data_IF_920010221779
#
_entry.id   IF_920010221779
#
_cell.length_a   1.000
_cell.length_b   1.000
_cell.length_c   1.000
_cell.angle_alpha   90.00
_cell.angle_beta   90.00
_cell.angle_gamma   90.00
#
_symmetry.space_group_name_H-M   'P 1'
#
loop_
_entity.id
_entity.type
_entity.pdbx_description
1 polymer ?
#
# COMPACT_ATOMS: atom_id res chain seq x y z
N UNK A 1 5.74 49.33 31.10
CA UNK A 1 4.83 49.54 30.51
C UNK A 1 4.80 50.51 29.73
N UNK A 2 5.53 49.92 28.45
CA UNK A 2 4.38 48.96 27.28
C UNK A 2 3.75 50.22 27.09
N UNK A 3 3.44 50.31 25.27
CA UNK A 3 3.64 49.69 24.20
C UNK A 3 4.31 50.41 23.23
N UNK A 4 4.69 49.77 22.30
CA UNK A 4 5.09 50.60 20.97
C UNK A 4 4.50 49.27 20.03
N UNK A 5 4.15 50.13 18.99
CA UNK A 5 4.14 49.19 17.51
C UNK A 5 2.46 48.65 17.05
N UNK A 6 2.53 50.04 15.91
CA UNK A 6 1.61 49.88 14.75
C UNK A 6 0.59 48.77 13.89
N UNK A 7 -0.59 49.23 13.97
CA UNK A 7 -1.15 48.12 13.38
C UNK A 7 -0.61 48.02 12.16
N UNK A 8 -0.55 46.32 11.57
CA UNK A 8 -0.35 46.17 10.27
C UNK A 8 -1.51 44.77 9.79
N UNK A 9 -2.84 44.97 8.91
CA UNK A 9 -3.05 44.19 8.73
C UNK A 9 -3.18 42.95 7.44
N UNK A 10 -2.75 41.77 7.96
CA UNK A 10 -2.40 40.75 7.28
C UNK A 10 -3.56 40.52 6.36
N UNK A 11 -3.32 40.88 4.79
CA UNK A 11 -4.12 40.27 3.99
C UNK A 11 -3.68 38.77 4.06
N UNK A 12 -5.26 37.93 3.94
CA UNK A 12 -5.40 36.59 3.30
C UNK A 12 -5.43 36.58 1.66
N UNK A 13 -4.97 35.72 1.23
CA UNK A 13 -4.26 35.62 0.00
C UNK A 13 -3.28 35.02 -0.74
N UNK A 14 -2.74 34.11 -0.58
CA UNK A 14 -1.79 33.43 -1.60
C UNK A 14 -1.58 31.68 -1.05
N UNK A 15 -2.36 31.13 -2.19
CA UNK A 15 -2.33 29.49 -1.86
C UNK A 15 -0.76 29.22 -2.27
N UNK A 16 -0.25 29.19 -1.04
CA UNK A 16 1.02 28.89 -1.01
C UNK A 16 1.32 27.47 -1.63
N UNK A 17 1.82 26.91 -2.73
CA UNK A 17 1.86 25.19 -3.16
C UNK A 17 2.24 24.18 -1.79
N UNK A 18 0.90 23.28 -1.33
CA UNK A 18 1.44 22.10 -0.92
C UNK A 18 2.49 21.96 -1.12
N UNK A 19 3.54 22.05 0.16
CA UNK A 19 5.17 22.11 -0.31
C UNK A 19 4.70 20.53 0.11
N UNK A 20 5.00 19.11 -0.61
CA UNK A 20 5.18 17.86 -0.81
C UNK A 20 6.73 17.63 0.39
N UNK A 21 6.44 17.45 1.36
CA UNK A 21 7.67 16.60 2.59
C UNK A 21 7.30 15.61 1.78
N UNK A 22 8.95 15.40 1.63
CA UNK A 22 9.69 14.04 1.46
C UNK A 22 10.26 13.38 2.35
N UNK A 23 10.69 12.03 2.93
CA UNK A 23 11.66 11.49 3.38
C UNK A 23 12.84 11.27 2.44
N UNK A 24 13.81 12.42 2.44
CA UNK A 24 14.50 12.08 1.15
C UNK A 24 15.88 11.28 1.76
N UNK A 25 16.36 10.23 0.62
CA UNK A 25 17.52 9.71 0.97
C UNK A 25 18.71 9.98 0.79
N UNK A 26 18.35 11.84 0.62
CA UNK A 26 19.81 12.62 0.68
C UNK A 26 18.83 14.24 1.39
N UNK A 27 19.74 14.63 1.75
CA UNK A 27 19.18 15.89 3.35
C UNK A 27 18.39 16.79 2.42
N UNK A 28 17.89 16.61 0.98
CA UNK A 28 17.03 18.34 0.51
C UNK A 28 15.65 17.44 0.74
N UNK A 29 14.92 18.40 1.38
CA UNK A 29 13.51 18.51 1.77
C UNK A 29 13.27 17.42 2.87
N UNK A 30 13.95 18.00 4.32
CA UNK A 30 14.10 16.97 5.37
C UNK A 30 12.49 17.84 6.02
N UNK A 31 11.62 16.97 6.60
CA UNK A 31 10.96 16.86 7.37
C UNK A 31 11.23 18.44 8.30
N UNK A 32 12.55 18.27 8.97
CA UNK A 32 12.79 19.42 10.06
C UNK A 32 12.93 20.69 9.36
N UNK A 33 12.92 20.97 8.08
CA UNK A 33 12.90 22.26 7.47
C UNK A 33 11.88 22.30 6.77
N UNK A 34 10.59 21.77 6.74
CA UNK A 34 9.58 22.36 6.54
C UNK A 34 8.44 22.55 7.56
N UNK A 35 9.13 21.71 8.85
CA UNK A 35 7.85 22.08 9.99
C UNK A 35 6.80 21.10 9.89
N UNK A 36 7.08 20.23 9.77
CA UNK A 36 5.51 18.96 9.24
C UNK A 36 5.20 18.87 10.89
N UNK A 37 3.59 19.26 11.35
CA UNK A 37 2.87 18.71 12.12
C UNK A 37 2.10 17.85 12.28
N UNK A 38 1.69 16.48 13.19
CA UNK A 38 0.23 15.83 12.87
C UNK A 38 -0.54 15.82 13.69
N UNK A 39 -1.60 15.93 12.99
CA UNK A 39 -2.80 16.31 14.09
C UNK A 39 -3.54 14.48 13.72
N UNK A 40 -4.16 14.05 14.78
CA UNK A 40 -4.79 12.83 14.52
C UNK A 40 -6.14 13.41 14.44
N UNK A 41 -7.58 12.82 13.82
CA UNK A 41 -8.52 13.50 14.20
C UNK A 41 -8.79 11.76 14.29
N UNK A 42 -10.41 11.69 15.13
CA UNK A 42 -10.52 10.62 15.96
C UNK A 42 -10.16 9.20 16.62
N UNK A 43 -10.83 8.12 17.32
CA UNK A 43 -9.69 7.13 17.93
C UNK A 43 -9.11 7.99 19.02
N UNK A 44 -8.39 6.55 19.89
CA UNK A 44 -7.53 7.02 20.81
C UNK A 44 -6.47 7.86 21.16
N UNK A 45 -5.85 8.43 19.57
CA UNK A 45 -4.81 9.64 19.78
C UNK A 45 -5.55 10.99 18.94
N UNK A 46 -6.52 10.76 19.32
CA UNK A 46 -7.40 12.50 18.83
C UNK A 46 -7.07 13.59 19.83
N UNK A 47 -6.15 13.71 20.91
CA UNK A 47 -6.38 14.63 21.27
C UNK A 47 -4.87 15.07 21.65
N UNK A 48 -3.69 14.36 21.04
CA UNK A 48 -2.41 14.55 20.70
C UNK A 48 -2.33 15.22 19.49
N UNK A 49 -1.28 16.27 18.96
CA UNK A 49 -0.40 16.69 18.54
C UNK A 49 0.90 16.75 18.45
N UNK A 50 1.49 15.95 17.69
CA UNK A 50 3.48 15.60 17.74
C UNK A 50 3.83 16.49 16.30
N UNK A 51 5.03 17.50 17.03
CA UNK A 51 5.63 18.57 15.78
C UNK A 51 7.17 17.70 15.85
N UNK A 52 7.63 16.81 16.70
CA UNK A 52 8.82 16.05 17.16
C UNK A 52 9.21 15.36 15.67
N UNK A 53 10.70 15.69 14.79
CA UNK A 53 10.28 15.50 13.15
C UNK A 53 10.85 13.89 13.11
N UNK A 54 11.19 12.97 14.50
CA UNK A 54 11.33 11.71 13.88
C UNK A 54 10.28 10.83 14.53
N UNK A 55 9.20 11.15 15.58
CA UNK A 55 7.87 10.89 15.18
C UNK A 55 6.69 11.00 14.13
N UNK A 56 6.89 12.13 13.92
CA UNK A 56 6.42 13.01 12.68
C UNK A 56 6.85 11.86 11.58
N UNK A 57 8.19 11.67 10.95
CA UNK A 57 8.38 10.50 9.97
C UNK A 57 8.03 9.16 10.19
N UNK A 58 7.63 8.71 11.67
CA UNK A 58 7.44 7.32 11.85
C UNK A 58 6.04 7.24 11.76
N UNK A 59 4.95 8.60 11.99
CA UNK A 59 3.38 8.31 12.04
C UNK A 59 3.59 8.31 10.39
N UNK A 60 4.01 9.56 9.31
CA UNK A 60 4.09 9.65 8.11
C UNK A 60 4.53 7.94 7.38
N UNK A 61 5.05 7.61 7.53
CA UNK A 61 5.33 6.29 7.10
C UNK A 61 4.49 5.04 7.37
N UNK A 62 3.85 5.42 8.34
CA UNK A 62 2.60 4.15 8.90
C UNK A 62 1.33 4.26 7.83
N UNK A 63 1.17 5.88 7.50
CA UNK A 63 0.19 6.38 7.24
C UNK A 63 -0.26 5.66 5.47
N UNK A 64 1.14 5.72 4.78
CA UNK A 64 1.45 5.50 3.29
C UNK A 64 0.65 4.04 3.34
N UNK A 65 0.35 2.92 4.62
CA UNK A 65 -0.12 1.93 4.44
C UNK A 65 -1.65 1.95 4.68
N UNK A 66 -2.11 3.42 4.75
CA UNK A 66 -3.48 3.50 5.15
C UNK A 66 -3.81 3.87 6.71
N UNK A 67 -4.48 3.31 6.98
CA UNK A 67 -5.54 3.40 8.44
C UNK A 67 -4.51 2.84 9.31
N UNK A 68 -4.38 3.71 10.95
CA UNK A 68 -3.56 3.18 11.62
C UNK A 68 -4.67 2.58 12.63
N UNK A 69 -3.48 1.14 12.86
CA UNK A 69 -4.09 0.03 13.49
C UNK A 69 -3.41 0.01 14.89
N UNK A 70 -3.11 -0.10 16.23
CA UNK A 70 -2.87 -0.81 17.17
C UNK A 70 -2.79 -2.51 17.04
N UNK A 71 -1.29 -2.96 16.66
CA UNK A 71 -1.40 -4.61 16.33
C UNK A 71 -0.86 -4.89 17.84
N UNK A 72 -0.89 -5.91 18.52
CA UNK A 72 -0.17 -6.81 19.20
C UNK A 72 0.19 -7.36 18.50
N UNK A 73 1.71 -7.26 18.67
CA UNK A 73 2.97 -8.53 18.32
C UNK A 73 3.40 -9.43 19.03
N UNK A 74 2.96 -9.49 20.29
CA UNK A 74 3.76 -10.35 21.60
C UNK A 74 2.59 -11.68 21.60
N UNK A 75 1.76 -11.33 21.53
CA UNK A 75 0.43 -12.75 21.37
C UNK A 75 0.53 -13.88 20.39
N UNK A 76 0.80 -13.74 19.05
CA UNK A 76 1.68 -14.49 18.32
C UNK A 76 2.78 -14.67 17.75
N UNK A 77 3.82 -13.96 18.11
CA UNK A 77 4.98 -13.73 17.60
C UNK A 77 5.05 -12.97 16.02
N UNK A 78 4.12 -12.30 15.89
CA UNK A 78 4.24 -11.61 14.23
C UNK A 78 5.26 -11.34 13.99
N UNK A 79 6.23 -11.45 13.04
CA UNK A 79 7.57 -11.41 12.35
C UNK A 79 7.43 -9.61 11.69
N UNK A 80 6.12 -9.45 11.46
CA UNK A 80 5.66 -7.94 11.03
C UNK A 80 6.11 -8.02 9.35
N UNK A 81 6.14 -9.18 8.90
CA UNK A 81 5.84 -9.75 7.06
C UNK A 81 4.52 -9.71 6.91
N UNK A 82 3.67 -9.00 5.60
CA UNK A 82 2.60 -9.43 5.02
C UNK A 82 2.32 -10.76 4.61
N UNK A 83 1.23 -11.25 4.81
CA UNK A 83 0.65 -12.11 4.10
C UNK A 83 -0.15 -12.52 3.34
N UNK A 84 -0.59 -13.76 2.23
CA UNK A 84 -1.57 -13.28 1.38
C UNK A 84 -2.66 -13.68 2.33
N UNK A 85 -3.95 -13.44 2.09
CA UNK A 85 -5.33 -13.63 2.32
C UNK A 85 -5.52 -15.20 1.49
N UNK A 86 -6.65 -15.91 1.93
CA UNK A 86 -7.30 -16.68 1.74
C UNK A 86 -8.06 -16.71 -0.16
N UNK A 87 -8.59 -15.95 -0.21
CA UNK A 87 -8.81 -14.82 -1.11
C UNK A 87 -7.84 -14.81 -2.42
N UNK A 88 -6.66 -14.52 -1.94
CA UNK A 88 -5.41 -14.20 -2.93
C UNK A 88 -5.19 -16.12 -3.17
N UNK A 89 -5.55 -17.29 -2.65
CA UNK A 89 -4.57 -18.19 -2.54
C UNK A 89 -5.89 -19.03 -3.38
N UNK A 90 -6.86 -18.82 -2.88
CA UNK A 90 -7.95 -19.39 -3.58
C UNK A 90 -7.85 -19.32 -5.44
N UNK A 91 -8.01 -17.46 -5.49
CA UNK A 91 -7.69 -17.23 -7.07
C UNK A 91 -6.41 -17.93 -7.90
N UNK A 92 -5.47 -17.51 -7.11
CA UNK A 92 -3.77 -17.99 -7.02
C UNK A 92 -4.15 -20.46 -7.49
N UNK A 93 -4.82 -20.51 -6.77
CA UNK A 93 -5.28 -22.44 -7.07
C UNK A 93 -6.21 -22.51 -8.31
N UNK A 94 -7.00 -21.51 -8.54
CA UNK A 94 -8.06 -21.77 -9.54
C UNK A 94 -7.26 -21.20 -11.00
N UNK A 95 -6.76 -20.25 -10.86
CA UNK A 95 -5.89 -19.43 -12.07
C UNK A 95 -5.10 -20.64 -12.87
N UNK A 96 -4.18 -21.38 -11.92
CA UNK A 96 -3.32 -22.31 -11.87
C UNK A 96 -3.59 -23.32 -12.72
N UNK A 97 -5.06 -24.52 -11.79
CA UNK A 97 -5.58 -25.86 -12.45
C UNK A 97 -6.01 -25.30 -13.65
N UNK A 98 -6.61 -24.29 -14.33
CA UNK A 98 -7.50 -23.68 -15.42
C UNK A 98 -6.80 -23.49 -16.28
N UNK A 99 -5.27 -23.46 -16.27
CA UNK A 99 -4.44 -23.57 -17.27
C UNK A 99 -3.87 -24.69 -17.27
N UNK A 100 -3.88 -25.73 -16.37
CA UNK A 100 -3.42 -27.12 -16.46
C UNK A 100 -4.19 -28.05 -17.51
N UNK A 101 -5.85 -27.86 -16.69
CA UNK A 101 -6.83 -28.30 -17.99
C UNK A 101 -6.98 -27.96 -18.83
N UNK A 102 -7.04 -26.59 -19.55
CA UNK A 102 -6.71 -25.95 -20.77
C UNK A 102 -5.64 -26.96 -21.71
N UNK A 103 -4.66 -27.04 -20.82
CA UNK A 103 -3.82 -28.04 -21.83
C UNK A 103 -3.96 -29.47 -22.44
N UNK A 104 -4.60 -29.93 -20.92
CA UNK A 104 -4.75 -31.55 -20.90
C UNK A 104 -6.11 -31.40 -21.71
N UNK A 105 -7.27 -30.79 -21.84
CA UNK A 105 -8.11 -30.95 -23.18
C UNK A 105 -7.12 -30.81 -24.39
N UNK A 106 -7.13 -29.98 -24.61
CA UNK A 106 -6.03 -29.32 -26.25
C UNK A 106 -5.44 -31.26 -25.89
N UNK A 107 -4.70 -31.35 -25.12
CA UNK A 107 -3.50 -32.58 -25.87
C UNK A 107 -4.37 -33.98 -25.67
N UNK A 108 -5.82 -33.84 -24.71
CA UNK A 108 -6.66 -35.30 -25.11
C UNK A 108 -7.52 -35.02 -26.36
N UNK A 109 -7.61 -34.16 -26.73
CA UNK A 109 -8.79 -33.66 -27.83
C UNK A 109 -7.78 -34.65 -29.51
N UNK A 110 -6.40 -33.70 -29.25
CA UNK A 110 -5.83 -34.05 -30.07
C UNK A 110 -5.29 -35.30 -30.71
N UNK A 111 -5.11 -36.13 -29.47
CA UNK A 111 -5.02 -38.00 -29.02
C UNK A 111 -6.30 -38.31 -29.74
N UNK A 112 -7.22 -37.86 -29.49
CA UNK A 112 -8.81 -38.06 -30.02
C UNK A 112 -9.12 -38.38 -31.09
N UNK A 113 -8.66 -37.43 -32.20
CA UNK A 113 -8.45 -37.01 -33.30
C UNK A 113 -7.53 -37.55 -34.11
N UNK A 114 -6.16 -37.59 -33.79
CA UNK A 114 -5.43 -38.62 -34.35
C UNK A 114 -5.39 -40.20 -34.49
N UNK A 115 -6.13 -40.40 -33.41
CA UNK A 115 -6.42 -42.22 -33.04
C UNK A 115 -7.48 -42.59 -34.23
N UNK A 116 -8.67 -41.09 -34.34
CA UNK A 116 -9.68 -41.17 -35.41
C UNK A 116 -9.31 -41.70 -37.33
N UNK A 117 -8.41 -40.61 -37.15
CA UNK A 117 -7.77 -40.51 -38.28
C UNK A 117 -6.57 -41.57 -38.99
N UNK A 118 -6.00 -42.14 -37.95
CA UNK A 118 -5.01 -43.19 -38.23
C UNK A 118 -6.15 -44.28 -37.92
N UNK A 119 -7.49 -44.81 -37.69
CA UNK A 119 -7.79 -45.75 -37.57
C UNK A 119 -8.08 -46.51 -39.31
N UNK A 120 -9.07 -44.73 -39.80
CA UNK A 120 -9.65 -44.54 -41.35
C UNK A 120 -8.78 -45.05 -42.04
N UNK A 121 -7.04 -44.07 -42.16
CA UNK A 121 -6.01 -44.48 -42.89
C UNK A 121 -5.61 -46.05 -43.22
N UNK A 122 -5.97 -46.95 -42.08
CA UNK A 122 -5.48 -48.37 -42.10
C UNK A 122 -6.47 -48.84 -42.21
N UNK A 123 -7.49 -48.54 -43.05
CA UNK A 123 -8.67 -49.45 -43.38
C UNK A 123 -9.42 -49.18 -44.92
N UNK A 124 -8.08 -48.34 -45.75
CA UNK A 124 -7.86 -48.40 -46.99
C UNK A 124 -6.54 -48.78 -47.40
#
# INVERSE_FOLDING_TARGET
MEMTGKGGKKRNGGWMGKKAWHVPVRRKCSVEQVGVTIEFYGGELSVVSYNDPATVKKYARHAQLGEFFELDRATLKFDGVFRSSTRGWFTFGHASFALLFFFGHIQHDARTLLRCFSLVLTQI
#
